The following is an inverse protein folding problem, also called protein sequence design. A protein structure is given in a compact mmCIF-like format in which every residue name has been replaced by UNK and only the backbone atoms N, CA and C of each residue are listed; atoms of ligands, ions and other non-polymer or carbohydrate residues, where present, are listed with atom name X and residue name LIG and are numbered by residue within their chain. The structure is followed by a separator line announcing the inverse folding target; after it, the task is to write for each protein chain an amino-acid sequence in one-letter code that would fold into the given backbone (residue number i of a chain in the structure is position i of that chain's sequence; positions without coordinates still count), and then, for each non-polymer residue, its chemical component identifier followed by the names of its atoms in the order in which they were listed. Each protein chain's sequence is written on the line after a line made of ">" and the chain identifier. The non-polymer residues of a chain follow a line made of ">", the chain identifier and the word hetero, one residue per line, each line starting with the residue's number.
data_IF_571836762799
#
_entry.id   IF_571836762799
#
_cell.length_a   1.000
_cell.length_b   1.000
_cell.length_c   1.000
_cell.angle_alpha   90.00
_cell.angle_beta   90.00
_cell.angle_gamma   90.00
#
_symmetry.space_group_name_H-M   'P 1'
#
loop_
_entity.id
_entity.type
_entity.pdbx_description
1 polymer ?
#
# COMPACT_ATOMS: atom_id res chain seq x y z
N UNK A 1 9.04 -25.20 12.22
CA UNK A 1 9.10 -24.87 10.72
C UNK A 1 10.37 -25.17 10.15
N UNK A 2 10.02 -26.13 8.88
CA UNK A 2 12.09 -26.97 8.80
C UNK A 2 12.26 -26.28 7.17
N UNK A 3 13.46 -25.62 6.89
CA UNK A 3 13.75 -25.33 5.59
C UNK A 3 14.35 -26.53 5.36
N UNK A 4 13.83 -26.74 3.44
CA UNK A 4 14.09 -27.69 2.60
C UNK A 4 15.85 -27.39 1.94
N UNK A 5 16.82 -27.70 2.46
CA UNK A 5 18.16 -27.45 2.20
C UNK A 5 18.54 -28.57 0.88
N UNK A 6 18.32 -29.42 0.95
CA UNK A 6 18.16 -30.75 -0.59
C UNK A 6 18.12 -29.98 -1.81
N UNK A 7 19.09 -30.68 -2.69
CA UNK A 7 18.76 -29.94 -3.89
C UNK A 7 17.21 -30.78 -4.40
N UNK A 8 16.90 -31.38 -3.97
CA UNK A 8 15.35 -31.77 -4.57
C UNK A 8 14.24 -30.85 -3.88
N UNK A 9 13.62 -30.27 -3.93
CA UNK A 9 12.36 -29.58 -3.26
C UNK A 9 10.98 -30.15 -3.33
N UNK A 10 10.53 -30.41 -2.18
CA UNK A 10 9.48 -31.06 -2.66
C UNK A 10 8.36 -30.19 -2.00
N UNK A 11 7.00 -30.07 -2.64
CA UNK A 11 6.07 -29.28 -2.80
C UNK A 11 4.63 -30.48 -2.64
N UNK A 12 3.64 -30.06 -1.14
CA UNK A 12 2.34 -31.06 -1.20
C UNK A 12 2.59 -31.60 0.07
N UNK A 13 1.97 -32.41 0.21
CA UNK A 13 1.68 -33.84 1.55
C UNK A 13 2.41 -34.85 1.29
N UNK A 14 3.30 -35.27 2.26
CA UNK A 14 3.38 -36.67 2.52
C UNK A 14 2.94 -37.16 4.15
N UNK A 15 2.44 -37.69 4.29
CA UNK A 15 1.51 -38.37 5.48
C UNK A 15 1.33 -36.62 6.59
N UNK A 16 1.67 -36.79 7.40
CA UNK A 16 1.51 -35.36 8.10
C UNK A 16 2.75 -34.36 7.98
N UNK A 17 3.36 -34.34 6.89
CA UNK A 17 4.56 -33.61 6.69
C UNK A 17 3.54 -32.99 5.18
N UNK A 18 3.89 -31.62 5.40
CA UNK A 18 3.48 -30.62 4.54
C UNK A 18 4.55 -29.85 3.98
N UNK A 19 4.45 -29.74 2.97
CA UNK A 19 6.01 -28.82 2.43
C UNK A 19 5.58 -27.86 1.45
N UNK A 20 6.01 -27.07 1.33
CA UNK A 20 5.32 -25.70 0.79
C UNK A 20 6.57 -24.11 0.52
N UNK A 21 6.65 -23.37 -0.33
CA UNK A 21 7.06 -23.11 -1.01
C UNK A 21 6.27 -21.41 -0.31
N UNK A 22 7.31 -20.51 0.41
CA UNK A 22 7.61 -19.13 0.65
C UNK A 22 8.48 -18.46 -0.47
N UNK A 23 8.28 -17.13 -0.03
CA UNK A 23 9.07 -15.84 -0.03
C UNK A 23 10.34 -16.00 0.20
N UNK A 24 10.83 -16.66 1.45
CA UNK A 24 11.52 -17.38 1.90
C UNK A 24 12.28 -18.63 1.66
N UNK A 25 11.61 -18.96 0.78
CA UNK A 25 12.05 -20.23 0.26
C UNK A 25 11.35 -21.25 0.76
N UNK A 26 11.66 -22.63 0.59
CA UNK A 26 11.11 -24.03 0.31
C UNK A 26 10.72 -24.52 1.93
N UNK A 27 9.79 -24.70 2.28
CA UNK A 27 9.55 -25.10 4.01
C UNK A 27 8.84 -26.16 3.88
N UNK A 28 9.16 -27.01 5.14
CA UNK A 28 8.27 -28.06 5.53
C UNK A 28 7.86 -28.30 6.99
N UNK A 29 6.31 -28.20 7.37
CA UNK A 29 6.25 -28.20 8.58
C UNK A 29 5.33 -29.57 9.14
N UNK A 30 5.39 -30.13 10.03
CA UNK A 30 4.52 -31.04 10.58
C UNK A 30 3.01 -30.78 10.55
N UNK A 31 2.18 -31.22 9.88
CA UNK A 31 0.76 -30.84 10.05
C UNK A 31 0.14 -30.73 11.92
N UNK A 32 0.61 -29.92 12.74
CA UNK A 32 0.13 -30.17 14.01
C UNK A 32 -1.41 -28.77 14.07
N UNK A 33 -1.76 -28.77 15.50
CA UNK A 33 -2.81 -27.71 15.91
C UNK A 33 -4.37 -28.39 16.05
N UNK A 34 -5.32 -27.77 15.93
CA UNK A 34 -6.67 -28.53 16.70
C UNK A 34 -7.03 -28.76 15.32
N UNK A 35 -8.00 -29.63 15.54
CA UNK A 35 -9.00 -29.58 14.33
C UNK A 35 -10.00 -28.45 14.20
N UNK A 36 -9.99 -28.01 12.95
CA UNK A 36 -11.14 -27.35 11.90
C UNK A 36 -12.44 -27.07 12.50
N UNK A 37 -13.19 -28.05 12.72
CA UNK A 37 -14.60 -28.41 13.37
C UNK A 37 -14.76 -27.98 15.18
N UNK A 38 -13.49 -28.62 15.34
CA UNK A 38 -13.12 -27.74 17.13
C UNK A 38 -13.00 -26.40 16.63
N UNK A 39 -12.25 -26.20 16.39
CA UNK A 39 -12.32 -24.15 16.38
C UNK A 39 -13.94 -23.78 15.88
N UNK A 40 -14.30 -24.57 14.99
CA UNK A 40 -15.73 -23.94 14.49
C UNK A 40 -16.49 -24.01 15.58
N UNK A 41 -16.70 -24.77 16.52
CA UNK A 41 -17.87 -25.32 17.12
C UNK A 41 -17.93 -25.36 18.77
N UNK A 42 -16.55 -25.32 19.33
CA UNK A 42 -16.12 -25.80 20.58
C UNK A 42 -16.38 -24.08 21.26
N UNK A 43 -16.62 -23.80 22.37
CA UNK A 43 -16.73 -22.61 22.86
C UNK A 43 -15.19 -22.10 23.77
N UNK A 44 -14.44 -22.96 24.26
CA UNK A 44 -12.99 -22.93 24.55
C UNK A 44 -12.66 -22.01 23.11
N UNK A 45 -13.05 -22.06 22.24
CA UNK A 45 -12.19 -21.17 20.99
C UNK A 45 -12.93 -19.92 20.18
N UNK A 46 -13.92 -19.52 21.16
CA UNK A 46 -14.67 -18.26 21.24
C UNK A 46 -13.76 -16.89 20.97
N UNK A 47 -12.82 -16.82 21.58
CA UNK A 47 -11.71 -15.79 20.94
C UNK A 47 -10.66 -15.91 19.74
N UNK A 48 -10.76 -17.00 19.90
CA UNK A 48 -9.55 -17.53 18.42
C UNK A 48 -10.76 -17.25 16.90
N UNK A 49 -11.70 -17.83 17.08
CA UNK A 49 -13.05 -17.05 15.86
C UNK A 49 -12.58 -15.38 15.95
N UNK A 50 -13.30 -14.62 16.86
CA UNK A 50 -13.45 -13.40 17.28
C UNK A 50 -11.79 -13.00 16.74
N UNK A 51 -11.04 -13.38 16.91
CA UNK A 51 -9.85 -12.54 16.38
C UNK A 51 -9.33 -12.97 14.90
N UNK A 52 -10.13 -13.80 14.58
CA UNK A 52 -9.90 -14.51 13.09
C UNK A 52 -11.11 -13.51 12.48
N UNK A 53 -12.05 -13.24 12.64
CA UNK A 53 -13.05 -12.83 12.26
C UNK A 53 -12.48 -11.17 12.03
N UNK A 54 -11.95 -10.51 12.83
CA UNK A 54 -11.43 -8.94 13.05
C UNK A 54 -10.50 -9.32 12.01
N UNK A 55 -9.45 -9.83 12.09
CA UNK A 55 -8.32 -10.10 11.16
C UNK A 55 -8.75 -10.30 9.66
N UNK A 56 -9.49 -11.16 9.27
CA UNK A 56 -10.36 -11.46 8.07
C UNK A 56 -10.61 -9.94 7.73
N UNK A 57 -11.26 -9.37 8.28
CA UNK A 57 -12.15 -7.78 8.01
C UNK A 57 -10.91 -7.42 7.64
N UNK A 58 -9.75 -6.67 8.46
CA UNK A 58 -8.53 -5.70 8.01
C UNK A 58 -7.91 -6.15 7.23
N UNK A 59 -7.85 -7.57 6.41
CA UNK A 59 -7.15 -8.37 5.55
C UNK A 59 -7.85 -7.78 4.30
N UNK A 60 -9.30 -7.20 4.19
CA UNK A 60 -10.44 -7.19 3.07
C UNK A 60 -10.11 -6.06 3.09
N UNK A 61 -9.97 -4.87 3.69
CA UNK A 61 -9.87 -3.46 3.82
C UNK A 61 -8.35 -3.31 3.47
N UNK A 62 -7.48 -3.77 3.56
CA UNK A 62 -6.24 -3.74 2.59
C UNK A 62 -6.15 -4.17 1.37
N UNK A 63 -7.31 -5.31 1.11
CA UNK A 63 -7.70 -5.73 0.11
C UNK A 63 -7.84 -4.70 -1.04
N UNK A 64 -8.92 -4.55 -0.43
CA UNK A 64 -10.20 -2.81 -1.25
C UNK A 64 -8.74 -1.91 -1.66
N UNK A 65 -8.10 -1.33 -0.65
CA UNK A 65 -7.12 0.30 -1.12
C UNK A 65 -6.36 -0.38 -1.93
N UNK A 66 -5.79 -1.45 -1.77
CA UNK A 66 -4.64 -2.27 -3.40
C UNK A 66 -5.18 -2.69 -4.25
N UNK A 67 -6.71 -3.24 -4.51
CA UNK A 67 -7.22 -3.29 -5.93
C UNK A 67 -7.47 -1.47 -6.21
N UNK A 68 -7.90 -0.78 -5.50
CA UNK A 68 -8.37 0.82 -6.01
C UNK A 68 -7.04 1.15 -6.53
N UNK A 69 -5.62 1.19 -5.74
CA UNK A 69 -4.46 1.62 -6.11
C UNK A 69 -3.76 1.01 -7.47
N UNK A 70 -4.44 -0.37 -7.56
CA UNK A 70 -3.51 -1.60 -8.35
C UNK A 70 -2.28 -0.55 -9.35
N UNK A 71 -3.17 0.19 -10.67
CA UNK A 71 -2.28 0.72 -11.27
C UNK A 71 -0.87 1.66 -10.91
N UNK A 72 -1.10 2.20 -9.89
CA UNK A 72 -0.08 2.71 -9.38
C UNK A 72 0.60 1.60 -8.66
N UNK A 73 0.41 0.65 -7.89
CA UNK A 73 1.29 -0.70 -7.57
C UNK A 73 2.09 -1.29 -8.35
N UNK A 74 1.28 -1.42 -9.73
CA UNK A 74 2.24 -2.04 -10.84
C UNK A 74 4.00 -1.34 -10.89
N UNK A 75 3.64 -0.24 -10.28
CA UNK A 75 5.12 0.58 -10.85
C UNK A 75 6.05 0.63 -9.56
N UNK A 76 5.51 0.97 -8.18
CA UNK A 76 5.87 1.67 -6.97
C UNK A 76 4.83 0.65 -6.02
N UNK A 77 5.75 -0.78 -5.70
CA UNK A 77 5.24 -1.55 -4.38
C UNK A 77 6.47 -2.07 -4.39
N UNK A 78 6.48 -2.70 -2.70
CA UNK A 78 7.51 -4.05 -2.55
C UNK A 78 6.83 -5.01 -2.66
N UNK A 79 6.93 -6.40 -2.03
CA UNK A 79 6.61 -7.75 -1.85
C UNK A 79 6.15 -7.90 -0.44
N UNK A 80 6.48 -7.18 0.20
CA UNK A 80 5.73 -7.02 1.86
C UNK A 80 4.35 -5.87 1.79
N UNK A 81 4.26 -5.38 0.49
CA UNK A 81 2.96 -4.04 1.20
C UNK A 81 1.54 -4.89 1.50
N UNK A 82 1.20 -5.57 1.08
CA UNK A 82 0.17 -6.65 1.43
C UNK A 82 0.40 -6.56 3.37
N UNK A 83 1.40 -7.46 3.93
CA UNK A 83 1.52 -7.88 5.04
C UNK A 83 1.46 -6.33 5.97
N UNK A 84 1.75 -5.42 5.35
CA UNK A 84 2.34 -4.29 5.97
C UNK A 84 1.22 -3.24 6.07
N UNK A 85 0.37 -3.43 5.10
CA UNK A 85 -0.96 -2.92 4.81
C UNK A 85 -2.40 -3.75 5.40
N UNK A 86 -1.62 -4.88 5.64
CA UNK A 86 -2.80 -5.81 6.66
C UNK A 86 -2.54 -5.17 8.11
N UNK A 87 -1.14 -4.82 8.62
CA UNK A 87 -0.77 -4.99 10.14
C UNK A 87 -1.49 -3.58 10.23
N UNK A 88 -1.57 -2.58 9.40
CA UNK A 88 -1.67 -0.84 9.88
C UNK A 88 -3.44 -1.18 9.22
N UNK A 89 -4.23 -1.81 8.74
CA UNK A 89 -5.80 -1.89 8.80
C UNK A 89 -5.97 -2.62 10.35
N UNK A 90 -5.41 -3.78 10.52
CA UNK A 90 -5.55 -4.25 12.24
C UNK A 90 -5.50 -2.73 13.33
N UNK A 91 -4.55 -2.55 13.22
CA UNK A 91 -4.12 -0.93 14.46
C UNK A 91 -4.85 -0.26 13.87
N UNK A 92 -5.65 -0.05 12.63
CA UNK A 92 -6.88 0.80 12.95
C UNK A 92 -8.05 0.45 12.92
N UNK A 93 -8.33 -1.11 12.69
CA UNK A 93 -9.49 -1.38 13.45
C UNK A 93 -9.61 -1.24 15.20
N UNK A 94 -8.22 -1.56 15.39
CA UNK A 94 -8.54 -1.15 16.97
C UNK A 94 -8.40 -0.29 18.03
N UNK A 95 -8.95 0.61 17.31
CA UNK A 95 -9.40 1.87 17.42
C UNK A 95 -10.86 2.00 17.67
N UNK A 96 -11.36 1.16 17.21
CA UNK A 96 -12.78 0.84 17.25
C UNK A 96 -13.71 0.52 18.47
N UNK A 97 -13.61 1.64 19.33
CA UNK A 97 -14.34 1.22 20.34
C UNK A 97 -15.95 1.06 20.99
N UNK A 98 -16.41 1.14 19.65
CA UNK A 98 -18.14 1.07 19.92
C UNK A 98 -18.66 -0.59 19.41
N UNK A 99 -18.31 -0.99 18.65
CA UNK A 99 -18.20 -2.56 18.12
C UNK A 99 -17.60 -3.45 19.28
N UNK A 100 -18.79 -4.45 19.63
CA UNK A 100 -18.43 -5.72 20.39
C UNK A 100 -17.12 -6.36 19.95
N UNK A 101 -16.63 -7.17 20.75
CA UNK A 101 -15.28 -8.07 20.34
C UNK A 101 -15.87 -8.78 19.16
N UNK A 102 -15.02 -9.10 18.30
CA UNK A 102 -15.01 -9.95 16.89
C UNK A 102 -15.93 -9.48 15.58
N UNK A 103 -16.22 -8.18 16.06
CA UNK A 103 -17.18 -7.46 14.82
C UNK A 103 -16.54 -6.18 14.43
N UNK A 104 -15.55 -5.92 15.37
CA UNK A 104 -14.52 -4.47 15.19
C UNK A 104 -14.01 -4.57 13.63
N UNK A 105 -14.34 -3.25 12.67
CA UNK A 105 -14.27 -2.84 11.81
C UNK A 105 -13.30 -1.55 11.35
N UNK A 106 -12.78 -1.59 10.06
CA UNK A 106 -11.87 -0.78 9.50
C UNK A 106 -12.86 0.54 9.38
N UNK A 107 -13.97 -0.29 8.82
CA UNK A 107 -15.29 1.00 8.30
C UNK A 107 -15.60 2.07 9.07
N UNK A 108 -15.61 1.50 10.94
CA UNK A 108 -16.26 2.27 11.53
C UNK A 108 -15.30 2.73 12.46
N UNK A 109 -14.09 2.25 12.13
CA UNK A 109 -12.24 3.39 13.02
C UNK A 109 -11.90 4.27 12.14
N UNK A 110 -12.12 3.88 10.78
CA UNK A 110 -11.77 5.30 10.08
C UNK A 110 -12.39 6.71 10.07
N UNK A 111 -13.46 6.70 10.65
CA UNK A 111 -13.70 7.96 10.95
C UNK A 111 -13.50 9.06 11.86
N UNK A 112 -12.46 8.30 12.60
CA UNK A 112 -11.44 8.62 14.07
C UNK A 112 -10.63 9.47 13.13
N UNK A 113 -10.06 10.79 13.90
CA UNK A 113 -9.15 11.61 13.21
C UNK A 113 -7.53 10.44 13.35
N UNK A 114 -7.28 10.39 14.73
CA UNK A 114 -6.36 9.00 14.74
C UNK A 114 -5.92 8.25 13.74
N UNK A 115 -7.44 7.65 13.23
CA UNK A 115 -7.10 5.76 12.24
C UNK A 115 -6.73 6.83 11.00
N UNK A 116 -7.59 7.86 10.68
CA UNK A 116 -6.69 8.38 9.44
C UNK A 116 -5.62 9.03 9.30
N UNK A 117 -4.83 9.67 10.68
CA UNK A 117 -3.41 10.19 11.29
C UNK A 117 -2.73 8.76 10.78
N UNK A 118 -2.90 7.47 11.40
CA UNK A 118 -2.30 6.35 11.14
C UNK A 118 -2.09 5.59 9.57
N UNK A 119 -3.01 6.16 8.60
CA UNK A 119 -3.41 5.62 7.43
C UNK A 119 -2.34 6.87 6.33
N UNK A 120 -2.09 8.55 6.90
CA UNK A 120 -1.97 9.23 6.25
C UNK A 120 0.16 8.92 6.27
N UNK A 121 0.60 9.29 5.26
CA UNK A 121 2.39 8.46 5.85
C UNK A 121 2.46 7.25 4.85
N UNK A 122 1.70 6.07 5.07
CA UNK A 122 2.00 4.80 4.42
C UNK A 122 2.53 5.15 2.99
N UNK A 123 3.51 4.41 3.16
CA UNK A 123 4.52 3.93 1.70
C UNK A 123 4.52 2.61 1.59
N UNK A 124 3.62 2.60 0.12
CA UNK A 124 3.76 1.45 -0.46
C UNK A 124 5.09 0.61 -1.14
N UNK A 125 5.90 1.49 -0.75
CA UNK A 125 7.12 0.78 -0.87
C UNK A 125 8.72 0.95 -0.05
N UNK A 126 8.51 0.05 0.89
CA UNK A 126 9.84 0.20 1.79
C UNK A 126 10.83 0.26 1.76
N UNK A 127 11.26 0.62 0.20
CA UNK A 127 12.96 0.35 -0.49
C UNK A 127 12.41 2.06 -0.56
N UNK A 128 11.71 3.18 -0.77
CA UNK A 128 11.49 4.26 -1.66
C UNK A 128 10.30 5.01 -0.58
N UNK A 129 10.47 5.80 0.45
CA UNK A 129 9.72 6.06 1.34
C UNK A 129 10.33 7.51 1.07
N UNK A 130 8.58 7.91 0.46
CA UNK A 130 8.85 9.57 -0.05
C UNK A 130 9.61 10.67 0.68
N UNK A 131 9.61 10.63 1.68
CA UNK A 131 9.92 11.55 2.61
C UNK A 131 11.64 11.25 2.32
N UNK A 132 12.50 10.29 2.09
CA UNK A 132 13.49 10.38 2.19
C UNK A 132 13.89 10.49 -0.12
N UNK A 133 13.12 10.60 -0.36
CA UNK A 133 12.80 10.99 -1.80
C UNK A 133 12.59 12.50 -2.44
N UNK A 134 11.96 12.71 -1.66
CA UNK A 134 11.27 14.91 -2.26
C UNK A 134 11.48 15.24 -1.00
N UNK A 135 12.34 15.82 -1.23
CA UNK A 135 12.69 17.03 0.58
C UNK A 135 11.88 18.36 -0.21
N UNK A 136 11.30 18.41 -1.38
CA UNK A 136 10.71 19.91 -1.20
C UNK A 136 9.45 19.52 -1.09
N UNK A 137 9.00 20.76 -0.38
CA UNK A 137 7.22 20.84 0.66
C UNK A 137 6.34 20.93 -0.42
N UNK A 138 5.49 19.78 -0.26
CA UNK A 138 4.12 20.12 -1.15
C UNK A 138 2.70 20.33 -0.25
N UNK A 139 1.92 20.54 -1.10
CA UNK A 139 0.70 20.76 -0.79
C UNK A 139 -0.57 20.18 -1.40
N UNK A 140 -1.30 19.87 -0.56
CA UNK A 140 -2.89 18.97 -0.93
C UNK A 140 -4.12 19.45 -0.58
N UNK A 141 -4.62 20.31 -1.25
CA UNK A 141 -5.92 20.72 -1.54
C UNK A 141 -7.14 19.76 -1.40
N UNK A 142 -7.16 19.47 -0.32
CA UNK A 142 -8.11 18.26 -0.25
C UNK A 142 -9.84 18.52 -0.52
N UNK A 143 -10.41 19.31 -0.91
CA UNK A 143 -11.13 19.84 -1.66
C UNK A 143 -11.59 19.39 -2.84
N UNK A 144 -10.54 19.96 -4.19
CA UNK A 144 -10.37 20.01 -5.05
C UNK A 144 -9.28 18.63 -5.58
N UNK A 145 -8.81 17.70 -4.59
CA UNK A 145 -7.78 17.05 -4.69
C UNK A 145 -6.34 17.35 -5.37
N UNK A 146 -6.24 18.95 -5.67
CA UNK A 146 -4.58 18.97 -6.44
C UNK A 146 -3.51 19.48 -5.49
N UNK A 147 -2.52 18.56 -5.41
CA UNK A 147 -1.37 18.48 -4.96
C UNK A 147 -0.08 19.10 -5.95
N UNK A 148 0.21 20.43 -5.12
CA UNK A 148 0.86 21.67 -5.40
C UNK A 148 2.43 21.02 -4.74
N UNK A 149 3.42 21.35 -5.83
CA UNK A 149 5.11 21.35 -5.94
C UNK A 149 5.91 22.39 -5.82
N UNK A 150 5.53 23.74 -5.42
CA UNK A 150 6.06 24.89 -5.59
C UNK A 150 7.59 25.18 -5.77
N UNK A 151 8.25 25.42 -7.36
CA UNK A 151 9.74 25.79 -7.27
C UNK A 151 10.77 24.26 -7.03
N UNK A 152 10.06 23.35 -7.67
CA UNK A 152 11.12 21.66 -7.27
C UNK A 152 12.10 21.93 -8.45
N UNK A 153 13.13 21.99 -7.83
CA UNK A 153 14.50 21.99 -8.89
C UNK A 153 15.18 20.13 -8.77
N UNK A 154 15.11 19.70 -9.53
CA UNK A 154 14.71 17.96 -9.41
C UNK A 154 15.98 17.24 -9.05
N UNK A 155 17.25 17.86 -9.49
CA UNK A 155 18.41 17.65 -8.99
C UNK A 155 19.03 18.11 -7.48
N UNK A 156 18.47 18.83 -6.87
CA UNK A 156 18.85 19.28 -5.42
C UNK A 156 17.42 18.92 -4.83
N UNK A 157 16.43 18.86 -4.85
CA UNK A 157 15.19 18.91 -3.98
C UNK A 157 14.44 16.71 -4.35
N UNK A 158 15.11 16.04 -5.18
CA UNK A 158 14.87 14.54 -4.96
C UNK A 158 15.60 13.79 -5.12
N UNK A 159 16.21 13.01 -3.98
CA UNK A 159 17.07 11.64 -4.31
C UNK A 159 16.50 11.12 -5.24
N UNK A 160 17.66 10.88 -6.19
CA UNK A 160 17.55 9.77 -7.42
C UNK A 160 18.24 8.77 -7.37
N UNK A 161 17.78 7.57 -7.84
CA UNK A 161 19.13 6.40 -8.11
C UNK A 161 20.20 6.71 -9.09
N UNK A 162 21.01 6.26 -9.33
CA UNK A 162 22.09 6.26 -10.56
C UNK A 162 21.51 5.52 -11.83
N UNK A 163 21.50 6.49 -12.73
CA UNK A 163 21.08 6.11 -14.07
C UNK A 163 20.12 6.89 -14.36
N UNK A 164 19.13 7.27 -13.33
CA UNK A 164 18.14 8.35 -13.65
C UNK A 164 17.97 9.18 -14.52
N UNK A 165 17.73 10.12 -15.61
CA UNK A 165 17.07 10.93 -15.71
C UNK A 165 16.61 11.62 -16.08
N UNK A 166 15.28 11.61 -16.42
CA UNK A 166 13.81 12.00 -15.54
C UNK A 166 13.23 11.33 -14.56
N UNK A 167 12.28 12.26 -14.28
CA UNK A 167 11.16 11.59 -13.10
C UNK A 167 10.17 12.06 -13.76
N UNK A 168 9.10 10.84 -12.98
CA UNK A 168 7.26 11.33 -13.86
C UNK A 168 7.12 11.65 -12.22
N UNK A 169 5.90 12.76 -11.69
CA UNK A 169 5.36 13.02 -10.78
C UNK A 169 3.40 12.65 -11.29
N UNK A 170 2.77 11.96 -10.38
CA UNK A 170 1.75 11.64 -10.46
C UNK A 170 1.16 11.88 -8.84
N UNK A 171 -0.07 12.24 -9.16
CA UNK A 171 -1.11 12.33 -7.97
C UNK A 171 -2.21 11.54 -8.23
N UNK A 172 -3.26 10.64 -7.35
CA UNK A 172 -4.40 10.40 -7.43
C UNK A 172 -4.81 10.48 -5.99
N UNK A 173 -6.64 10.35 -6.41
CA UNK A 173 -7.42 11.21 -5.69
C UNK A 173 -8.56 9.64 -5.79
N UNK A 174 -8.33 8.46 -4.06
CA UNK A 174 -9.85 7.90 -4.07
C UNK A 174 -10.87 8.20 -2.75
N UNK A 175 -11.37 7.61 -3.20
CA UNK A 175 -12.38 7.42 -2.12
C UNK A 175 -12.77 5.86 -1.93
N UNK A 176 -12.95 6.19 -0.81
CA UNK A 176 -12.76 4.18 0.24
C UNK A 176 -13.74 3.90 0.60
N UNK A 177 -14.66 3.32 0.49
CA UNK A 177 -15.68 2.94 1.39
C UNK A 177 -15.79 1.45 2.12
N UNK A 178 -14.70 1.57 3.23
CA UNK A 178 -14.71 0.19 3.90
C UNK A 178 -15.90 -0.24 4.45
N UNK A 179 -16.80 0.48 4.93
CA UNK A 179 -18.02 -0.66 5.44
C UNK A 179 -18.64 -1.16 3.95
N UNK A 180 -18.79 -0.69 3.02
CA UNK A 180 -19.83 -1.45 1.60
C UNK A 180 -18.44 -1.98 0.20
N UNK A 181 -17.01 -1.95 0.80
CA UNK A 181 -15.98 -2.92 0.28
C UNK A 181 -16.16 -2.09 -1.35
N UNK A 182 -16.47 -0.73 -1.48
CA UNK A 182 -16.25 -0.04 -2.83
C UNK A 182 -15.49 1.20 -2.68
N UNK A 183 -14.68 1.43 -4.19
CA UNK A 183 -14.25 2.19 -4.02
C UNK A 183 -14.29 3.05 -5.47
N UNK A 184 -13.43 4.03 -5.72
CA UNK A 184 -13.50 5.16 -7.03
C UNK A 184 -12.00 5.55 -6.36
N UNK A 185 -11.39 5.84 -8.33
CA UNK A 185 -10.04 6.66 -7.96
C UNK A 185 -10.41 7.52 -9.07
N UNK A 186 -9.46 8.52 -9.06
CA UNK A 186 -9.22 9.26 -10.54
C UNK A 186 -7.80 9.73 -10.15
N UNK A 187 -7.18 9.73 -11.15
CA UNK A 187 -5.76 9.85 -11.12
C UNK A 187 -5.17 11.58 -12.05
N UNK A 188 -4.59 11.94 -11.45
CA UNK A 188 -4.06 13.75 -12.23
C UNK A 188 -3.06 13.20 -13.31
N UNK A 189 -3.15 14.53 -13.79
CA UNK A 189 -2.06 14.70 -15.18
C UNK A 189 -0.77 14.15 -14.25
N UNK A 190 0.36 13.84 -15.47
CA UNK A 190 1.55 13.37 -15.30
C UNK A 190 2.48 14.51 -15.40
N UNK A 191 4.01 14.69 -14.88
CA UNK A 191 4.56 15.65 -14.82
C UNK A 191 5.45 14.94 -14.91
N UNK A 192 6.48 15.53 -16.03
CA UNK A 192 7.60 14.44 -16.69
C UNK A 192 9.03 15.64 -16.33
N UNK A 193 9.86 15.48 -15.80
CA UNK A 193 10.88 16.48 -16.00
C UNK A 193 12.29 15.90 -15.75
N UNK A 194 12.87 16.56 -16.76
CA UNK A 194 13.77 15.88 -16.71
C UNK A 194 15.08 16.39 -14.89
N UNK A 195 15.95 15.47 -14.67
CA UNK A 195 16.98 15.20 -13.03
C UNK A 195 17.90 16.55 -13.62
N UNK A 196 17.63 18.04 -13.47
CA UNK A 196 18.39 19.00 -14.20
C UNK A 196 18.36 19.95 -12.46
N UNK A 197 19.04 21.24 -12.78
CA UNK A 197 19.37 22.39 -12.15
C UNK A 197 18.33 23.32 -12.17
N UNK A 198 16.93 22.60 -13.31
CA UNK A 198 15.93 24.21 -13.84
C UNK A 198 14.53 24.02 -12.75
N UNK A 199 14.33 25.36 -11.78
CA UNK A 199 13.34 25.36 -11.06
C UNK A 199 11.96 24.68 -11.62
N UNK A 200 10.78 24.11 -11.21
CA UNK A 200 9.63 23.82 -12.21
C UNK A 200 8.33 23.90 -11.10
N UNK A 201 7.54 24.45 -11.44
CA UNK A 201 6.11 24.60 -10.45
C UNK A 201 5.48 22.73 -10.83
N UNK A 202 5.39 22.28 -10.04
CA UNK A 202 4.31 20.95 -10.27
C UNK A 202 2.95 21.06 -9.58
N UNK A 203 2.34 20.49 -10.34
CA UNK A 203 0.57 20.82 -10.40
C UNK A 203 0.08 19.34 -10.99
N UNK A 204 -0.47 18.96 -9.83
CA UNK A 204 -0.88 17.59 -10.39
C UNK A 204 -2.67 17.89 -9.94
N UNK A 205 -3.46 17.92 -11.13
CA UNK A 205 -4.87 18.20 -11.04
C UNK A 205 -5.51 16.76 -11.56
N UNK A 206 -6.26 16.09 -10.50
CA UNK A 206 -7.12 15.22 -10.66
C UNK A 206 -8.28 15.05 -11.87
N UNK A 207 -8.47 14.37 -12.67
CA UNK A 207 -9.28 14.52 -14.22
C UNK A 207 -10.72 14.86 -13.30
N UNK A 208 -10.75 14.45 -12.70
CA UNK A 208 -12.44 14.44 -11.67
C UNK A 208 -12.01 14.41 -10.34
N UNK A 209 -13.70 15.11 -9.74
CA UNK A 209 -13.20 14.02 -8.37
C UNK A 209 -13.69 12.52 -8.16
N UNK A 210 -13.17 12.26 -7.05
CA UNK A 210 -13.51 11.01 -6.63
C UNK A 210 -14.83 10.73 -6.38
N UNK A 211 -15.80 9.65 -6.87
CA UNK A 211 -17.37 9.89 -6.68
C UNK A 211 -17.73 8.65 -4.94
N UNK A 212 -18.44 8.70 -4.85
CA UNK A 212 -19.13 7.88 -3.59
C UNK A 212 -19.11 8.38 -2.51
N UNK A 213 -19.08 7.31 -1.60
CA UNK A 213 -19.00 7.87 0.07
C UNK A 213 -17.95 7.09 0.73
N UNK A 214 -17.72 7.15 1.66
CA UNK A 214 -16.20 7.13 2.12
C UNK A 214 -15.17 7.90 2.65
N UNK A 215 -14.12 7.35 2.74
CA UNK A 215 -12.69 7.87 3.34
C UNK A 215 -11.91 8.39 1.73
N UNK A 216 -11.20 9.82 1.69
CA UNK A 216 -10.87 10.08 0.72
C UNK A 216 -9.16 9.85 1.14
N UNK A 217 -8.80 9.75 -0.19
CA UNK A 217 -6.95 9.06 0.37
C UNK A 217 -6.77 9.93 -0.98
N UNK A 218 -5.56 10.55 -0.72
CA UNK A 218 -5.03 11.35 -1.89
C UNK A 218 -3.02 10.42 -1.86
N UNK A 219 -2.78 10.60 -2.94
CA UNK A 219 -1.64 9.79 -3.16
C UNK A 219 -0.82 10.75 -3.95
N UNK A 220 0.75 10.38 -3.62
CA UNK A 220 1.66 11.25 -4.74
C UNK A 220 2.42 10.00 -4.88
N UNK A 221 2.69 9.63 -5.96
CA UNK A 221 3.47 8.60 -6.57
C UNK A 221 4.78 9.79 -7.82
N UNK A 222 6.04 9.07 -7.14
CA UNK A 222 7.25 9.78 -8.34
C UNK A 222 7.77 8.31 -8.54
N UNK A 223 8.02 8.59 -10.08
CA UNK A 223 8.90 7.12 -10.78
C UNK A 223 9.98 7.58 -11.23
N UNK A 224 10.59 6.83 -11.07
CA UNK A 224 12.24 7.13 -12.21
C UNK A 224 12.65 6.39 -13.65
N UNK A 225 12.87 7.49 -14.33
CA UNK A 225 12.67 6.88 -15.79
C UNK A 225 14.30 7.34 -16.34
N UNK A 226 15.01 6.38 -17.01
CA UNK A 226 16.09 6.50 -17.74
C UNK A 226 15.50 6.44 -19.16
N UNK A 227 16.16 7.71 -19.94
CA UNK A 227 16.47 8.11 -21.35
C UNK A 227 17.54 7.46 -22.05
N UNK A 228 17.28 6.47 -23.16
CA UNK A 228 18.04 5.68 -24.20
C UNK A 228 17.65 5.68 -25.64
N UNK A 229 18.48 6.30 -26.18
CA UNK A 229 17.86 6.53 -27.40
C UNK A 229 17.05 7.31 -27.90
N UNK A 230 16.45 8.55 -26.93
CA UNK A 230 15.47 9.27 -27.15
C UNK A 230 13.99 8.81 -26.47
N UNK A 231 14.30 7.40 -25.85
CA UNK A 231 13.31 6.87 -25.30
C UNK A 231 12.79 6.47 -23.83
N UNK A 232 12.64 6.92 -23.18
CA UNK A 232 12.19 6.79 -21.83
C UNK A 232 11.73 5.76 -20.98
N UNK A 233 12.42 5.03 -20.69
CA UNK A 233 11.95 3.36 -20.08
C UNK A 233 12.15 3.70 -18.36
N UNK A 234 11.41 2.89 -17.63
CA UNK A 234 11.05 2.39 -16.58
C UNK A 234 12.94 1.56 -15.70
N UNK A 235 13.19 2.82 -14.58
CA UNK A 235 14.73 2.47 -13.57
C UNK A 235 14.21 1.46 -12.93
N UNK A 236 14.89 0.02 -13.37
CA UNK A 236 14.96 -1.34 -12.67
C UNK A 236 14.03 -1.49 -12.15
N UNK A 237 12.84 -1.70 -12.93
CA UNK A 237 11.18 -1.87 -12.94
C UNK A 237 11.03 -1.85 -11.43
N UNK A 238 10.79 -0.09 -11.56
CA UNK A 238 10.17 0.61 -10.33
C UNK A 238 10.94 0.41 -9.33
N UNK A 239 12.11 -0.62 -8.48
CA UNK A 239 12.91 -0.59 -7.65
C UNK A 239 12.74 0.58 -6.45
N UNK A 240 12.78 1.73 -7.36
CA UNK A 240 13.24 3.00 -6.39
C UNK A 240 11.84 4.30 -6.41
N UNK A 241 10.63 3.52 -7.17
CA UNK A 241 10.01 4.16 -7.30
C UNK A 241 9.02 4.47 -5.99
N UNK A 242 8.60 5.82 -5.56
CA UNK A 242 7.84 6.13 -4.10
C UNK A 242 6.30 5.94 -4.75
N UNK A 243 5.55 5.65 -3.56
CA UNK A 243 4.27 5.66 -3.91
C UNK A 243 3.92 6.08 -2.39
N UNK A 244 3.20 6.86 -2.02
CA UNK A 244 2.82 7.53 -0.50
C UNK A 244 0.96 7.63 -0.74
N UNK A 245 0.69 7.27 0.54
CA UNK A 245 -0.81 8.54 1.14
C UNK A 245 0.03 9.44 1.36
N UNK A 246 -0.44 10.65 1.39
CA UNK A 246 0.20 12.28 1.55
C UNK A 246 -0.76 12.75 2.49
N UNK A 247 -2.40 12.52 1.97
CA UNK A 247 -3.45 12.97 2.95
C UNK A 247 -4.58 12.23 3.32
N UNK A 248 -5.25 12.32 3.93
CA UNK A 248 -6.64 11.69 4.18
C UNK A 248 -7.91 12.48 4.49
N UNK A 249 -9.01 12.58 4.38
CA UNK A 249 -9.58 13.26 4.78
C UNK A 249 -11.45 12.68 4.83
#
# INVERSE_FOLDING_TARGET
>A
MARQKGIIKLKGKIGDLSFYKTQDGHLAREKGGVDASRIANDPAFIRTRENGAEFGSSASSGKLVRNTLRPLLMTASDNRVTSRLTKLMTDIKNLDATSVRGKRTVGVAIALAPAKALLKGFNFNDKAILGSILFKPFAVTTATGVITINGLIPANDIAFPAGATHINIKGAWAKVDFANNVSDIKYSNVVNLPINAVSSNVVLTPTAAATGAGTNLFMLQIEFLQMVNTVQYSLKNGAYNALSIVEVA
#
